data_IF_078057850534
#
_entry.id   IF_078057850534
#
_cell.length_a   1.000
_cell.length_b   1.000
_cell.length_c   1.000
_cell.angle_alpha   90.00
_cell.angle_beta   90.00
_cell.angle_gamma   90.00
#
_symmetry.space_group_name_H-M   'P 1'
#
loop_
_entity.id
_entity.type
_entity.pdbx_description
1 polymer ?
#
# COMPACT_ATOMS: atom_id res chain seq x y z
N UNK A 1 -6.50 35.04 6.33
CA UNK A 1 -7.53 33.99 7.15
C UNK A 1 -8.41 33.42 5.80
N UNK A 2 -8.77 31.94 5.95
CA UNK A 2 -9.13 31.43 4.31
C UNK A 2 -10.29 30.15 5.17
N UNK A 3 -11.13 29.86 4.29
CA UNK A 3 -12.55 28.81 4.66
C UNK A 3 -12.02 28.09 3.46
N UNK A 4 -12.14 26.52 4.08
CA UNK A 4 -12.23 25.53 2.94
C UNK A 4 -13.27 24.86 2.91
N UNK A 5 -13.83 24.29 1.98
CA UNK A 5 -14.54 22.85 2.31
C UNK A 5 -14.42 21.47 1.04
N UNK A 6 -14.42 20.46 1.69
CA UNK A 6 -13.51 19.35 1.08
C UNK A 6 -14.74 18.23 1.03
N UNK A 7 -14.96 17.76 -0.38
CA UNK A 7 -16.23 16.79 -0.81
C UNK A 7 -15.27 15.59 -1.24
N UNK A 8 -15.01 14.60 -0.20
CA UNK A 8 -14.23 13.47 -0.55
C UNK A 8 -15.20 12.16 -0.90
N UNK A 9 -14.75 11.67 -2.45
CA UNK A 9 -15.78 10.71 -2.69
C UNK A 9 -14.74 9.32 -2.74
N UNK A 10 -14.75 8.56 -1.81
CA UNK A 10 -14.36 7.02 -1.85
C UNK A 10 -14.68 5.95 -2.12
N UNK A 11 -14.09 4.89 -3.06
CA UNK A 11 -14.61 3.71 -3.33
C UNK A 11 -13.55 2.71 -3.36
N UNK A 12 -13.30 1.79 -2.58
CA UNK A 12 -12.94 0.68 -2.08
C UNK A 12 -13.15 -0.57 -2.52
N UNK A 13 -12.72 -1.78 -3.45
CA UNK A 13 -12.59 -3.01 -3.36
C UNK A 13 -11.98 -3.78 -3.19
N UNK A 14 -12.46 -4.47 -2.40
CA UNK A 14 -11.24 -5.94 -1.91
C UNK A 14 -11.79 -7.12 -1.86
N UNK A 15 -11.05 -7.71 -2.83
CA UNK A 15 -10.57 -9.49 -2.74
C UNK A 15 -9.70 -10.08 -1.87
N UNK A 16 -10.50 -11.04 -1.23
CA UNK A 16 -9.54 -12.19 0.07
C UNK A 16 -9.93 -13.42 -0.64
N UNK A 17 -8.63 -14.18 -0.36
CA UNK A 17 -8.96 -15.49 -0.74
C UNK A 17 -7.79 -16.19 0.17
N UNK A 18 -8.28 -17.64 0.67
CA UNK A 18 -7.74 -18.32 1.84
C UNK A 18 -7.70 -19.97 1.15
N UNK A 19 -6.42 -20.43 1.44
CA UNK A 19 -6.62 -22.07 0.97
C UNK A 19 -5.88 -22.73 2.17
N UNK A 20 -5.93 -23.47 2.95
CA UNK A 20 -5.56 -24.32 3.97
C UNK A 20 -5.27 -25.52 4.09
N UNK A 21 -3.83 -26.72 3.99
CA UNK A 21 -4.15 -28.17 3.42
C UNK A 21 -3.28 -28.49 4.42
N UNK A 22 -3.75 -29.89 5.33
CA UNK A 22 -3.35 -30.80 5.95
C UNK A 22 -3.25 -32.02 5.53
N UNK A 23 -1.80 -32.31 5.35
CA UNK A 23 -1.35 -33.82 5.10
C UNK A 23 -0.85 -34.58 6.33
N UNK A 24 -1.23 -35.56 6.82
CA UNK A 24 -1.55 -36.44 8.04
C UNK A 24 -0.65 -37.52 7.33
N UNK A 25 0.64 -37.57 7.18
CA UNK A 25 1.36 -38.99 6.87
C UNK A 25 1.26 -39.94 7.63
N UNK A 26 1.57 -39.49 9.07
CA UNK A 26 0.99 -40.87 9.82
C UNK A 26 0.75 -40.48 11.26
N UNK A 27 0.38 -40.80 12.23
CA UNK A 27 0.26 -40.33 13.57
C UNK A 27 1.31 -39.58 14.45
N UNK A 28 2.98 -39.60 13.50
CA UNK A 28 3.86 -38.80 14.11
C UNK A 28 4.20 -37.93 13.13
N UNK A 29 3.94 -37.77 12.10
CA UNK A 29 4.35 -36.64 11.15
C UNK A 29 2.74 -36.14 10.52
N UNK A 30 2.62 -34.64 10.61
CA UNK A 30 1.80 -33.81 10.06
C UNK A 30 2.75 -32.73 8.91
N UNK A 31 2.07 -31.98 7.85
CA UNK A 31 2.42 -31.23 7.16
C UNK A 31 1.49 -30.29 7.01
N UNK A 32 1.74 -28.92 7.10
CA UNK A 32 0.29 -28.11 6.98
C UNK A 32 0.95 -26.74 5.88
N UNK A 33 0.05 -26.63 4.83
CA UNK A 33 0.76 -25.44 3.66
C UNK A 33 -0.68 -24.61 3.96
N UNK A 34 -0.19 -23.23 4.31
CA UNK A 34 -1.85 -22.71 4.49
C UNK A 34 -1.18 -21.07 3.58
N UNK A 35 -2.22 -20.66 3.22
CA UNK A 35 -2.05 -19.76 2.06
C UNK A 35 -3.25 -18.49 2.00
N UNK A 36 -2.90 -17.28 2.38
CA UNK A 36 -4.10 -15.95 2.35
C UNK A 36 -3.35 -15.29 1.45
N UNK A 37 -4.52 -14.57 0.58
CA UNK A 37 -4.35 -13.52 -0.39
C UNK A 37 -5.15 -13.04 -0.02
N UNK A 38 -5.04 -11.21 -0.05
CA UNK A 38 -5.39 -10.10 -0.45
C UNK A 38 -5.38 -9.20 -1.12
N UNK A 39 -6.07 -8.59 -1.97
CA UNK A 39 -6.20 -6.86 -2.26
C UNK A 39 -7.11 -6.29 -2.68
N UNK A 40 -6.74 -5.06 -1.74
CA UNK A 40 -7.48 -3.46 -1.82
C UNK A 40 -7.29 -2.61 -2.89
N UNK A 41 -8.12 -2.72 -3.62
CA UNK A 41 -8.25 -1.22 -4.53
C UNK A 41 -8.88 0.06 -4.39
N UNK A 42 -8.15 0.84 -3.87
CA UNK A 42 -8.75 2.11 -3.66
C UNK A 42 -8.67 3.41 -4.43
N UNK A 43 -10.02 4.20 -5.12
CA UNK A 43 -10.43 5.28 -6.32
C UNK A 43 -10.41 6.42 -5.00
N UNK A 44 -10.17 7.50 -4.79
CA UNK A 44 -10.41 8.48 -4.25
C UNK A 44 -10.04 9.78 -5.10
N UNK A 45 -11.58 10.59 -4.74
CA UNK A 45 -11.76 11.75 -5.20
C UNK A 45 -11.76 12.61 -4.94
N UNK A 46 -11.28 14.20 -4.29
CA UNK A 46 -11.18 15.35 -3.16
C UNK A 46 -11.29 15.96 -4.16
N UNK A 47 -12.65 16.84 -3.99
CA UNK A 47 -13.05 18.44 -4.60
C UNK A 47 -12.81 19.42 -3.05
N UNK A 48 -11.82 20.14 -3.17
CA UNK A 48 -11.46 21.13 -2.03
C UNK A 48 -12.25 22.82 -2.92
N UNK A 49 -12.96 23.25 -1.62
CA UNK A 49 -13.06 24.65 -2.54
C UNK A 49 -13.03 25.79 -1.60
N UNK A 50 -12.75 27.07 -1.90
CA UNK A 50 -13.00 27.92 -0.66
C UNK A 50 -12.59 29.38 -0.88
N UNK A 51 -12.37 29.76 -0.07
CA UNK A 51 -12.21 31.24 -0.39
C UNK A 51 -10.48 31.69 0.74
N UNK A 52 -9.42 32.30 0.21
CA UNK A 52 -8.45 32.44 -0.09
C UNK A 52 -8.18 34.59 0.25
N UNK A 53 -8.87 35.00 1.15
CA UNK A 53 -9.09 36.38 1.94
C UNK A 53 -7.84 37.32 1.59
N UNK A 54 -6.99 36.51 2.01
CA UNK A 54 -5.79 37.49 1.30
C UNK A 54 -5.20 38.07 0.66
N UNK A 55 -5.37 36.87 -0.85
CA UNK A 55 -5.39 37.16 -2.14
C UNK A 55 -6.56 37.59 -2.96
N UNK A 56 -7.58 37.56 -2.15
CA UNK A 56 -8.71 37.31 -2.95
C UNK A 56 -9.35 36.89 -4.33
N UNK A 57 -9.12 35.43 -3.49
CA UNK A 57 -9.19 34.23 -4.48
C UNK A 57 -10.07 33.65 -4.00
N UNK A 58 -10.89 33.02 -5.04
CA UNK A 58 -11.60 31.50 -4.59
C UNK A 58 -10.98 30.17 -5.52
N UNK A 59 -10.93 29.39 -4.57
CA UNK A 59 -9.79 28.06 -4.84
C UNK A 59 -10.97 27.32 -5.27
N UNK A 60 -10.40 25.64 -6.18
CA UNK A 60 -11.41 24.50 -6.34
C UNK A 60 -10.19 24.00 -6.64
N UNK A 61 -9.29 23.07 -5.56
CA UNK A 61 -9.05 22.07 -6.07
C UNK A 61 -8.92 20.76 -6.37
N UNK A 62 -8.31 19.68 -6.98
CA UNK A 62 -8.92 18.48 -7.59
C UNK A 62 -7.98 17.40 -7.25
N UNK A 63 -8.23 16.14 -6.26
CA UNK A 63 -7.28 15.28 -7.04
C UNK A 63 -7.88 14.26 -7.11
N UNK A 64 -7.13 13.31 -7.78
CA UNK A 64 -7.84 11.59 -8.26
C UNK A 64 -6.76 11.06 -8.11
N UNK A 65 -6.85 9.84 -7.32
CA UNK A 65 -5.96 8.86 -6.77
C UNK A 65 -6.85 8.00 -6.77
N UNK A 66 -5.29 6.66 -7.13
CA UNK A 66 -6.20 5.58 -7.56
C UNK A 66 -5.02 4.21 -6.74
N UNK A 67 -4.90 3.63 -6.07
CA UNK A 67 -4.15 3.41 -5.36
C UNK A 67 -4.50 1.45 -4.61
N UNK A 68 -3.31 0.28 -5.16
CA UNK A 68 -3.52 -0.96 -5.16
C UNK A 68 -2.64 -1.43 -4.07
N UNK A 69 -2.93 -2.02 -3.29
CA UNK A 69 -2.34 -2.95 -2.30
C UNK A 69 -2.80 -4.65 -2.64
N UNK A 70 -1.73 -5.34 -2.79
CA UNK A 70 -1.84 -6.84 -2.72
C UNK A 70 -0.95 -7.54 -1.47
N UNK A 71 -1.73 -8.38 -1.52
CA UNK A 71 -0.27 -9.40 0.15
C UNK A 71 -0.97 -10.87 -0.26
N UNK A 72 -0.11 -11.56 -0.24
CA UNK A 72 0.08 -12.65 -1.04
C UNK A 72 1.30 -13.22 0.50
N UNK A 73 0.31 -14.33 1.38
CA UNK A 73 1.51 -14.70 2.22
C UNK A 73 1.02 -16.26 2.52
N UNK A 74 2.33 -16.88 2.07
CA UNK A 74 2.06 -18.66 2.04
C UNK A 74 3.50 -18.79 3.24
N UNK A 75 2.45 -20.61 4.17
CA UNK A 75 3.79 -20.93 4.95
C UNK A 75 3.57 -22.76 4.77
N UNK A 76 4.31 -23.03 4.63
CA UNK A 76 4.84 -24.15 5.22
C UNK A 76 5.12 -24.76 6.15
N UNK A 77 4.80 -25.91 6.94
CA UNK A 77 4.83 -26.15 8.04
C UNK A 77 4.47 -27.44 8.44
N UNK A 78 5.80 -28.13 9.23
CA UNK A 78 5.77 -29.41 9.33
C UNK A 78 6.37 -30.13 11.03
N UNK A 79 4.98 -30.21 11.68
CA UNK A 79 5.38 -31.69 12.76
C UNK A 79 5.64 -32.19 12.93
N UNK A 80 7.14 -33.18 13.59
CA UNK A 80 7.22 -34.46 13.86
C UNK A 80 8.03 -34.64 15.11
N UNK A 81 6.80 -36.20 15.81
CA UNK A 81 7.51 -36.79 16.89
C UNK A 81 8.28 -37.73 16.65
N UNK A 82 9.69 -36.75 16.48
CA UNK A 82 11.09 -38.24 16.48
C UNK A 82 11.08 -39.10 17.46
N UNK A 83 10.51 -39.10 18.56
CA UNK A 83 10.68 -40.38 19.80
C UNK A 83 9.50 -39.69 20.89
N UNK A 84 9.28 -40.42 21.24
CA UNK A 84 8.17 -40.45 22.32
C UNK A 84 8.44 -39.12 23.59
N UNK A 85 9.64 -38.59 23.44
CA UNK A 85 9.89 -37.38 24.29
C UNK A 85 10.54 -36.19 23.26
N UNK A 86 10.29 -36.34 22.23
CA UNK A 86 11.02 -35.08 21.35
C UNK A 86 10.17 -35.27 19.89
N UNK A 87 9.54 -34.13 20.19
CA UNK A 87 9.27 -33.44 19.00
C UNK A 87 9.75 -32.00 18.22
N UNK A 88 9.87 -32.04 17.04
CA UNK A 88 10.34 -31.18 16.28
C UNK A 88 9.39 -30.44 15.61
N UNK A 89 9.26 -29.06 15.34
CA UNK A 89 8.38 -28.51 14.34
C UNK A 89 9.44 -27.24 13.71
N UNK A 90 8.57 -27.08 12.51
CA UNK A 90 9.30 -25.93 11.61
C UNK A 90 8.52 -25.63 10.59
N UNK A 91 8.75 -24.33 10.44
CA UNK A 91 8.22 -23.29 9.26
C UNK A 91 8.25 -22.69 8.61
N UNK A 92 8.58 -22.41 7.63
CA UNK A 92 8.87 -21.93 6.00
C UNK A 92 8.24 -21.06 6.04
N UNK A 93 8.01 -19.71 5.66
CA UNK A 93 6.78 -18.76 5.15
C UNK A 93 7.92 -17.80 3.74
N UNK A 94 6.60 -17.76 2.64
CA UNK A 94 6.84 -16.89 1.79
C UNK A 94 5.65 -15.68 1.85
N UNK A 95 6.43 -14.44 2.10
CA UNK A 95 5.28 -12.92 1.75
C UNK A 95 5.67 -12.16 0.93
N UNK A 96 4.75 -11.72 0.06
CA UNK A 96 4.76 -10.77 -0.96
C UNK A 96 3.58 -9.89 -0.75
N UNK A 97 4.55 -8.72 -0.94
CA UNK A 97 3.65 -7.40 -0.64
C UNK A 97 3.99 -6.61 -2.25
N UNK A 98 2.77 -5.83 -3.08
CA UNK A 98 2.62 -5.47 -3.64
C UNK A 98 1.93 -4.06 -3.54
N UNK A 99 2.44 -2.69 -3.79
CA UNK A 99 1.90 -1.61 -4.06
C UNK A 99 1.93 -0.43 -4.74
N UNK A 100 0.93 -0.43 -5.67
CA UNK A 100 0.93 0.15 -6.67
C UNK A 100 0.01 1.68 -6.80
N UNK A 101 0.60 2.89 -6.95
CA UNK A 101 -0.04 4.14 -7.56
C UNK A 101 0.09 4.85 -8.48
N UNK A 102 -0.83 3.85 -9.78
CA UNK A 102 -0.14 4.58 -11.07
C UNK A 102 -1.73 6.03 -10.83
N UNK A 103 -0.63 7.06 -11.28
CA UNK A 103 -1.09 8.40 -12.39
C UNK A 103 -1.92 8.82 -10.67
N UNK A 104 -1.31 9.18 -9.50
CA UNK A 104 -2.01 10.15 -8.83
C UNK A 104 -2.08 11.71 -9.89
N UNK A 105 -3.22 12.23 -9.56
CA UNK A 105 -2.78 13.69 -10.23
C UNK A 105 -3.53 14.80 -9.37
N UNK A 106 -3.14 16.20 -9.22
CA UNK A 106 -3.63 16.93 -8.45
C UNK A 106 -3.22 18.17 -9.27
N UNK A 107 -4.40 19.10 -9.37
CA UNK A 107 -4.14 20.59 -9.34
C UNK A 107 -5.30 21.43 -8.39
N UNK A 108 -4.11 22.25 -8.64
CA UNK A 108 -5.00 24.14 -8.16
C UNK A 108 -5.75 24.52 -9.14
N UNK A 109 -6.79 25.10 -8.81
CA UNK A 109 -7.35 26.29 -9.44
C UNK A 109 -8.15 27.34 -9.00
N UNK A 110 -8.08 28.29 -9.69
CA UNK A 110 -8.75 29.85 -8.56
C UNK A 110 -9.21 30.76 -9.80
N UNK A 111 -10.06 31.54 -8.98
CA UNK A 111 -10.55 32.59 -9.83
C UNK A 111 -10.54 34.32 -8.63
N UNK A 112 -10.89 35.19 -9.32
CA UNK A 112 -10.57 36.38 -8.38
C UNK A 112 -11.98 36.17 -7.71
N UNK A 113 -12.00 36.64 -6.42
CA UNK A 113 -12.86 36.35 -5.45
C UNK A 113 -14.50 37.23 -6.17
N UNK A 114 -14.97 36.47 -6.08
CA UNK A 114 -16.70 37.34 -6.59
C UNK A 114 -17.15 37.88 -8.13
N UNK A 115 -15.93 37.47 -8.94
CA UNK A 115 -15.83 37.82 -10.65
C UNK A 115 -16.96 36.73 -10.85
N UNK A 116 -17.46 35.74 -10.74
CA UNK A 116 -18.04 34.71 -11.31
C UNK A 116 -17.40 34.28 -12.76
N UNK A 117 -16.33 34.76 -12.85
CA UNK A 117 -15.70 34.25 -14.06
C UNK A 117 -15.03 32.74 -13.95
N UNK A 118 -15.16 31.58 -14.53
CA UNK A 118 -14.52 30.36 -14.65
C UNK A 118 -13.16 30.17 -13.90
N UNK A 119 -12.63 29.04 -13.14
CA UNK A 119 -11.73 28.93 -12.78
C UNK A 119 -10.49 28.58 -13.74
N UNK A 120 -9.35 28.70 -13.44
CA UNK A 120 -8.40 28.83 -13.88
C UNK A 120 -7.32 27.88 -13.20
N UNK A 121 -6.72 26.94 -14.28
CA UNK A 121 -5.34 26.16 -13.52
C UNK A 121 -5.00 26.85 -13.35
N UNK A 122 -3.92 26.72 -11.83
CA UNK A 122 -2.94 27.78 -11.43
C UNK A 122 -1.97 27.04 -11.72
N UNK A 123 -0.99 27.27 -12.99
CA UNK A 123 0.66 27.05 -13.54
C UNK A 123 1.36 27.58 -13.09
N UNK A 124 2.95 26.84 -12.52
CA UNK A 124 3.16 27.79 -12.68
C UNK A 124 4.38 28.22 -13.44
N UNK A 125 4.97 29.55 -13.37
CA UNK A 125 5.36 29.97 -14.92
C UNK A 125 7.27 29.99 -14.83
N UNK A 126 7.66 29.39 -13.81
CA UNK A 126 9.23 29.51 -13.46
C UNK A 126 9.57 27.93 -14.12
N UNK A 127 10.71 27.77 -14.36
CA UNK A 127 11.16 26.02 -14.42
C UNK A 127 11.13 25.37 -13.75
N UNK A 128 10.59 25.39 -12.82
CA UNK A 128 11.11 24.61 -11.23
C UNK A 128 9.53 23.98 -11.00
N UNK A 129 9.22 22.95 -11.47
CA UNK A 129 7.92 22.19 -11.21
C UNK A 129 7.60 22.13 -9.57
N UNK A 130 6.76 22.26 -9.09
CA UNK A 130 5.91 21.67 -7.60
C UNK A 130 5.05 20.89 -7.44
N UNK A 131 4.72 20.25 -6.63
CA UNK A 131 3.67 19.01 -6.43
C UNK A 131 1.95 19.83 -6.14
N UNK A 132 2.45 21.10 -5.96
CA UNK A 132 1.44 21.79 -4.81
C UNK A 132 0.40 22.24 -5.95
N UNK A 133 0.47 22.87 -7.25
CA UNK A 133 -0.04 23.34 -8.17
C UNK A 133 -0.85 22.09 -9.62
N UNK A 134 -0.17 21.78 -10.28
CA UNK A 134 -0.69 20.45 -10.97
C UNK A 134 0.22 19.81 -11.17
N UNK A 135 0.15 18.62 -11.19
CA UNK A 135 0.95 17.29 -10.63
C UNK A 135 0.48 15.73 -10.82
N UNK A 136 1.98 15.09 -11.39
CA UNK A 136 1.75 13.59 -11.51
C UNK A 136 2.27 12.74 -10.42
N UNK A 137 2.07 11.94 -10.28
CA UNK A 137 2.57 11.03 -9.36
C UNK A 137 2.46 9.42 -9.52
N UNK A 138 3.45 8.43 -9.58
CA UNK A 138 3.33 6.74 -9.50
C UNK A 138 4.55 6.71 -8.59
N UNK A 139 3.99 5.36 -8.00
CA UNK A 139 4.72 4.78 -7.32
C UNK A 139 4.49 3.07 -7.30
N UNK A 140 5.68 2.97 -7.09
CA UNK A 140 5.36 1.14 -6.95
C UNK A 140 6.48 1.01 -5.71
N UNK A 141 5.99 -0.37 -4.98
CA UNK A 141 6.53 -0.80 -4.25
C UNK A 141 6.57 -2.46 -4.47
N UNK A 142 7.53 -3.03 -4.40
CA UNK A 142 7.64 -4.80 -4.43
C UNK A 142 8.47 -5.29 -3.03
N UNK A 143 7.70 -6.20 -2.27
CA UNK A 143 8.49 -6.48 -1.27
C UNK A 143 8.31 -7.68 -1.18
N UNK A 144 9.50 -8.80 -0.78
CA UNK A 144 9.81 -10.32 -0.74
C UNK A 144 10.23 -10.24 0.59
N UNK A 145 9.74 -11.25 1.31
CA UNK A 145 9.65 -11.91 2.47
C UNK A 145 9.97 -13.16 3.47
N UNK A 146 11.20 -13.80 2.99
CA UNK A 146 11.36 -15.67 3.39
C UNK A 146 11.66 -15.47 4.82
N UNK A 147 11.33 -16.73 5.73
CA UNK A 147 11.01 -16.66 6.92
C UNK A 147 11.33 -18.37 7.04
N UNK A 148 11.83 -18.65 8.08
CA UNK A 148 12.46 -19.73 8.33
C UNK A 148 12.61 -20.01 10.15
N UNK A 149 11.78 -21.04 10.55
CA UNK A 149 12.20 -21.11 12.03
C UNK A 149 12.13 -22.87 12.35
N UNK A 150 12.76 -23.06 13.38
CA UNK A 150 12.90 -24.50 13.22
C UNK A 150 12.99 -24.91 15.15
N UNK A 151 12.14 -25.76 15.54
CA UNK A 151 12.34 -25.58 17.35
C UNK A 151 11.77 -26.97 17.59
N UNK A 152 12.69 -27.37 18.49
CA UNK A 152 12.94 -28.78 19.10
C UNK A 152 12.58 -28.98 20.46
N UNK A 153 11.61 -30.02 21.06
CA UNK A 153 10.83 -29.59 22.29
C UNK A 153 11.68 -30.77 22.30
N UNK A 154 12.33 -31.04 24.00
CA UNK A 154 12.52 -32.32 24.88
C UNK A 154 12.08 -32.47 26.00
N UNK A 155 11.39 -33.82 26.36
CA UNK A 155 11.04 -34.11 27.56
C UNK A 155 12.08 -34.51 28.53
N UNK A 156 12.28 -33.83 29.95
CA UNK A 156 13.31 -34.12 30.35
C UNK A 156 12.70 -35.23 31.52
N UNK A 157 12.87 -36.00 31.53
CA UNK A 157 12.17 -36.92 32.82
C UNK A 157 11.57 -38.57 32.03
N UNK A 158 10.65 -39.54 33.30
CA UNK A 158 10.07 -39.92 33.09
C UNK A 158 8.66 -39.98 32.74
N UNK A 159 8.65 -40.60 31.28
CA UNK A 159 6.75 -39.44 30.99
C UNK A 159 4.89 -40.43 31.47
N UNK A 160 5.89 -41.00 32.37
CA UNK A 160 4.30 -42.00 33.08
C UNK A 160 4.29 -41.72 34.91
N UNK A 161 4.82 -40.52 35.15
CA UNK A 161 4.16 -40.06 36.59
C UNK A 161 3.26 -39.22 36.43
N UNK A 162 2.06 -39.08 37.41
CA UNK A 162 0.71 -38.42 36.97
C UNK A 162 0.96 -37.19 37.85
N UNK A 163 2.14 -37.14 38.44
CA UNK A 163 2.07 -35.68 39.35
C UNK A 163 3.22 -35.04 39.52
N UNK A 164 4.13 -35.21 38.29
CA UNK A 164 5.44 -34.60 39.10
C UNK A 164 5.57 -33.83 37.44
N UNK A 165 5.43 -32.32 37.55
CA UNK A 165 5.83 -31.56 36.69
C UNK A 165 7.03 -31.80 35.44
N UNK A 166 6.65 -32.69 34.06
CA UNK A 166 7.30 -32.46 33.21
C UNK A 166 8.26 -31.16 33.13
N UNK A 167 9.57 -31.87 33.15
CA UNK A 167 10.45 -30.76 32.73
C UNK A 167 10.70 -30.49 30.90
N UNK A 168 10.62 -29.59 30.47
CA UNK A 168 10.38 -29.47 29.25
C UNK A 168 11.60 -28.42 28.50
N UNK A 169 12.84 -28.98 27.57
CA UNK A 169 13.59 -28.33 27.22
C UNK A 169 13.45 -27.90 25.45
N UNK A 170 13.08 -26.54 25.66
CA UNK A 170 12.55 -26.01 24.12
C UNK A 170 13.61 -25.26 23.80
N UNK A 171 14.63 -25.49 22.24
CA UNK A 171 15.16 -24.71 21.43
C UNK A 171 14.90 -24.94 19.89
N UNK A 172 14.90 -23.29 19.69
CA UNK A 172 14.85 -22.92 18.63
C UNK A 172 15.80 -22.07 17.93
N UNK A 173 15.71 -22.04 16.09
CA UNK A 173 16.30 -20.86 15.88
C UNK A 173 15.30 -20.50 14.74
N UNK A 174 15.32 -18.74 14.40
CA UNK A 174 14.46 -17.90 13.63
C UNK A 174 15.38 -17.45 12.45
N UNK A 175 14.86 -16.97 11.46
CA UNK A 175 15.63 -16.63 10.38
C UNK A 175 14.78 -15.65 9.40
N UNK A 176 15.32 -14.36 8.90
CA UNK A 176 14.38 -13.85 8.01
C UNK A 176 15.35 -13.27 6.99
N UNK A 177 14.83 -12.99 5.63
CA UNK A 177 15.60 -12.32 4.87
C UNK A 177 14.37 -11.74 4.15
N UNK A 178 14.72 -10.01 3.81
CA UNK A 178 13.69 -9.37 3.66
C UNK A 178 14.31 -8.64 2.30
N UNK A 179 13.47 -8.94 0.98
CA UNK A 179 13.78 -7.47 0.29
C UNK A 179 12.72 -6.38 -0.47
N UNK A 180 13.07 -5.54 -0.17
CA UNK A 180 12.17 -4.41 -0.69
C UNK A 180 12.86 -3.57 -2.33
N UNK A 181 11.48 -3.36 -3.24
CA UNK A 181 12.06 -2.66 -3.95
C UNK A 181 11.10 -1.32 -3.86
N UNK A 182 11.65 -0.34 -4.17
CA UNK A 182 10.62 1.09 -4.17
C UNK A 182 11.24 1.86 -5.00
N UNK A 183 10.00 1.86 -6.04
CA UNK A 183 9.95 3.02 -7.11
C UNK A 183 8.91 4.16 -6.97
N UNK A 184 9.42 4.92 -7.43
CA UNK A 184 8.51 6.80 -7.59
C UNK A 184 8.75 8.04 -8.28
N UNK A 185 8.01 8.09 -9.13
CA UNK A 185 8.25 9.48 -9.70
C UNK A 185 7.30 10.18 -9.95
N UNK A 186 7.31 11.69 -9.65
CA UNK A 186 6.63 12.64 -10.14
C UNK A 186 7.00 13.78 -11.35
N UNK A 187 6.28 14.51 -11.58
CA UNK A 187 5.84 15.34 -12.80
C UNK A 187 5.03 16.73 -12.23
N UNK A 188 5.61 17.79 -12.21
CA UNK A 188 5.21 19.10 -12.31
C UNK A 188 4.55 19.47 -13.25
N UNK A 189 3.54 20.04 -13.71
CA UNK A 189 2.93 21.02 -15.00
C UNK A 189 3.59 22.39 -15.29
N UNK A 190 4.33 22.56 -15.57
CA UNK A 190 4.89 24.37 -15.61
C UNK A 190 4.18 24.81 -17.18
N UNK A 191 4.16 26.29 -17.19
CA UNK A 191 3.83 27.20 -18.23
C UNK A 191 4.78 27.76 -18.32
N UNK A 192 5.94 27.76 -18.95
CA UNK A 192 7.46 28.81 -19.12
C UNK A 192 6.46 30.14 -19.80
N UNK A 193 6.76 31.25 -19.63
CA UNK A 193 6.25 32.35 -19.80
C UNK A 193 4.83 32.71 -20.09
N UNK A 194 3.87 31.58 -19.69
CA UNK A 194 2.37 31.87 -20.12
C UNK A 194 2.47 31.60 -21.74
N UNK A 195 2.91 30.80 -22.49
CA UNK A 195 3.08 30.45 -23.71
C UNK A 195 2.04 29.80 -24.34
N UNK A 196 1.06 29.41 -23.72
CA UNK A 196 -0.52 29.32 -23.72
C UNK A 196 -1.32 29.03 -22.81
N UNK A 197 -2.35 30.53 -22.86
CA UNK A 197 -2.98 30.92 -22.01
C UNK A 197 -4.21 29.51 -21.87
N UNK A 198 -5.01 28.91 -23.08
CA UNK A 198 -5.70 28.25 -23.30
C UNK A 198 -5.70 26.98 -22.43
N UNK A 199 -4.71 27.16 -21.91
CA UNK A 199 -4.33 25.61 -21.18
C UNK A 199 -4.93 25.41 -19.73
N UNK A 200 -5.08 26.67 -19.13
CA UNK A 200 -5.37 27.08 -18.21
C UNK A 200 -6.77 27.18 -17.83
N UNK A 201 -7.81 27.09 -18.80
CA UNK A 201 -9.11 26.72 -19.47
C UNK A 201 -9.78 25.81 -19.68
N UNK A 202 -8.66 24.59 -19.93
CA UNK A 202 -9.23 23.41 -19.77
C UNK A 202 -9.98 22.65 -19.16
N UNK A 203 -10.47 21.38 -19.01
CA UNK A 203 -11.39 21.03 -18.17
C UNK A 203 -9.96 19.98 -17.30
N UNK A 204 -10.48 19.35 -16.41
CA UNK A 204 -9.37 18.06 -15.92
C UNK A 204 -8.79 16.91 -16.72
N UNK A 205 -9.92 16.87 -17.63
CA UNK A 205 -9.94 15.28 -18.34
C UNK A 205 -9.13 15.60 -19.46
N UNK A 206 -8.69 16.65 -20.14
CA UNK A 206 -8.65 17.37 -21.11
C UNK A 206 -6.74 17.95 -20.54
N UNK A 207 -7.05 18.68 -20.08
CA UNK A 207 -5.51 18.96 -19.41
C UNK A 207 -4.49 18.09 -18.36
N UNK A 208 -4.65 16.99 -18.31
CA UNK A 208 -4.21 15.56 -18.35
C UNK A 208 -4.06 14.89 -19.18
N UNK A 209 -4.35 15.21 -20.32
CA UNK A 209 -4.30 14.08 -21.75
C UNK A 209 -2.90 14.24 -22.40
N UNK A 210 -2.58 13.35 -23.21
CA UNK A 210 -1.18 13.19 -23.86
C UNK A 210 -0.36 14.30 -24.34
N UNK A 211 -1.69 14.84 -25.00
CA UNK A 211 -1.03 16.26 -25.88
C UNK A 211 -0.95 17.68 -25.41
N UNK A 212 -1.17 17.85 -24.22
CA UNK A 212 -0.79 18.45 -23.16
C UNK A 212 0.57 18.11 -22.04
N UNK A 213 1.20 17.31 -22.59
CA UNK A 213 2.20 16.70 -21.71
C UNK A 213 3.34 15.78 -22.88
#
# INVERSE_FOLDING_TARGET
>A
QSTFHDDNYTNNVRLGAMSNWALILNPKNKIEFRNIFNQLATKETVIRKGELFENGLELSNQSFRYEQKSILSSQLSGTHELSEKTNLKWISGLGYTQRSEPDFRRFTSSRPMGSGEAYRIDLQQFESPTLQQAARFWSNMDEYVLTGTVNMEQILGKKNIVDEMNKVLKVGVYTEYKDRYFKARWFGIVNPNRVDASITSQKPEDFFSNDNL
#
